data_IF_299160246909
#
_entry.id   IF_299160246909
#
_cell.length_a   1.000
_cell.length_b   1.000
_cell.length_c   1.000
_cell.angle_alpha   90.00
_cell.angle_beta   90.00
_cell.angle_gamma   90.00
#
_symmetry.space_group_name_H-M   'P 1'
#
loop_
_entity.id
_entity.type
_entity.pdbx_description
1 polymer ?
#
# COMPACT_ATOMS: atom_id res chain seq x y z
N UNK A 1 37.50 -11.93 -17.77
CA UNK A 1 36.12 -12.50 -17.79
C UNK A 1 36.21 -13.43 -16.43
N UNK A 2 35.62 -12.64 -15.31
CA UNK A 2 35.33 -13.74 -14.09
C UNK A 2 33.41 -14.40 -14.16
N UNK A 3 33.80 -15.28 -14.76
CA UNK A 3 32.48 -16.78 -14.77
C UNK A 3 31.91 -16.90 -13.18
N UNK A 4 30.72 -15.69 -13.42
CA UNK A 4 30.56 -15.84 -11.87
C UNK A 4 30.21 -17.13 -11.78
N UNK A 5 30.75 -17.41 -10.12
CA UNK A 5 29.80 -19.17 -9.11
C UNK A 5 28.45 -18.58 -9.52
N UNK A 6 27.58 -20.09 -9.33
CA UNK A 6 25.95 -20.14 -10.09
C UNK A 6 25.91 -19.91 -8.87
N UNK A 7 24.86 -18.87 -8.13
CA UNK A 7 24.06 -18.00 -7.16
C UNK A 7 22.80 -19.15 -6.42
N UNK A 8 23.27 -19.51 -5.62
CA UNK A 8 21.89 -20.50 -5.00
C UNK A 8 20.79 -20.23 -5.47
N UNK A 9 19.30 -20.79 -5.65
CA UNK A 9 18.32 -20.21 -5.85
C UNK A 9 18.20 -19.49 -4.82
N UNK A 10 17.97 -19.56 -3.43
CA UNK A 10 17.25 -18.93 -2.50
C UNK A 10 17.93 -17.78 -2.44
N UNK A 11 18.95 -17.49 -2.31
CA UNK A 11 20.44 -16.53 -2.71
C UNK A 11 19.70 -15.80 -3.66
N UNK A 12 19.82 -16.18 -4.53
CA UNK A 12 18.50 -15.26 -5.64
C UNK A 12 17.36 -14.83 -5.60
N UNK A 13 16.72 -15.60 -5.44
CA UNK A 13 14.92 -15.18 -4.92
C UNK A 13 15.15 -14.12 -3.18
N UNK A 14 16.15 -14.24 -2.01
CA UNK A 14 16.53 -13.06 -1.41
C UNK A 14 16.55 -11.87 -1.91
N UNK A 15 17.48 -11.95 -2.80
CA UNK A 15 17.98 -10.23 -3.90
C UNK A 15 16.69 -9.87 -4.49
N UNK A 16 15.82 -10.78 -5.13
CA UNK A 16 14.58 -9.83 -6.14
C UNK A 16 13.59 -9.36 -4.98
N UNK A 17 13.63 -10.17 -3.48
CA UNK A 17 12.33 -9.77 -2.54
C UNK A 17 13.19 -8.60 -2.06
N UNK A 18 14.00 -8.42 -2.11
CA UNK A 18 14.27 -7.20 -1.23
C UNK A 18 14.41 -6.12 -2.57
N UNK A 19 14.95 -6.51 -4.10
CA UNK A 19 14.50 -5.17 -4.76
C UNK A 19 13.50 -5.05 -4.66
N UNK A 20 12.09 -5.85 -4.82
CA UNK A 20 10.94 -5.61 -4.85
C UNK A 20 10.94 -4.69 -3.73
N UNK A 21 10.46 -5.12 -2.33
CA UNK A 21 10.43 -4.47 -1.43
C UNK A 21 11.08 -2.84 -1.44
N UNK A 22 12.42 -2.57 -1.52
CA UNK A 22 13.03 -1.42 -1.51
C UNK A 22 12.24 -0.67 -2.95
N UNK A 23 12.10 -1.36 -4.25
CA UNK A 23 11.41 -0.13 -5.57
C UNK A 23 9.78 -0.20 -4.90
N UNK A 24 9.25 -0.45 -4.09
CA UNK A 24 7.78 -0.46 -3.67
C UNK A 24 7.96 0.73 -2.87
N UNK A 25 8.92 0.81 -1.52
CA UNK A 25 9.26 2.09 -0.59
C UNK A 25 9.29 2.86 -1.72
N UNK A 26 10.49 2.79 -2.34
CA UNK A 26 10.85 4.18 -2.95
C UNK A 26 9.72 5.10 -4.08
N UNK A 27 9.08 4.16 -4.65
CA UNK A 27 7.74 4.39 -5.25
C UNK A 27 6.68 5.47 -3.96
N UNK A 28 6.69 4.76 -3.61
CA UNK A 28 5.58 5.11 -2.10
C UNK A 28 5.80 6.28 -1.76
N UNK A 29 7.70 6.41 -1.56
CA UNK A 29 7.90 7.90 -0.84
C UNK A 29 7.95 9.06 -2.16
N UNK A 30 7.73 8.78 -2.71
CA UNK A 30 7.75 9.46 -4.05
C UNK A 30 6.46 10.14 -4.52
N UNK A 31 5.60 8.80 -4.36
CA UNK A 31 4.11 9.52 -4.19
C UNK A 31 3.99 10.40 -3.39
N UNK A 32 3.87 10.17 -1.93
CA UNK A 32 4.02 11.27 -0.77
C UNK A 32 4.54 12.46 -0.78
N UNK A 33 5.48 12.67 -1.48
CA UNK A 33 6.34 13.49 -1.69
C UNK A 33 5.94 14.47 -2.48
N UNK A 34 5.21 14.03 -3.78
CA UNK A 34 4.35 15.04 -4.83
C UNK A 34 3.08 15.28 -3.98
N UNK A 35 2.56 14.60 -3.28
CA UNK A 35 1.16 14.79 -2.69
C UNK A 35 1.63 15.64 -1.60
N UNK A 36 2.46 15.65 -0.46
CA UNK A 36 2.72 16.95 0.58
C UNK A 36 3.45 18.25 -0.48
N UNK A 37 3.89 18.35 -1.31
CA UNK A 37 4.01 19.38 -2.30
C UNK A 37 3.21 19.83 -2.48
N UNK A 38 2.39 19.34 -3.05
CA UNK A 38 0.67 19.99 -3.65
C UNK A 38 -0.05 20.80 -2.91
N UNK A 39 0.04 20.18 -1.43
CA UNK A 39 -0.58 20.85 -0.33
C UNK A 39 0.66 22.05 0.65
N UNK A 40 1.94 22.02 0.00
CA UNK A 40 2.72 23.31 0.38
C UNK A 40 3.51 22.70 1.57
N UNK A 41 3.10 21.26 2.14
CA UNK A 41 3.75 21.02 3.15
C UNK A 41 5.49 20.32 2.45
N UNK A 42 6.04 21.45 3.07
CA UNK A 42 7.55 21.34 2.68
C UNK A 42 8.25 20.06 3.76
N UNK A 43 8.04 20.17 4.91
CA UNK A 43 9.00 19.45 6.56
C UNK A 43 8.04 17.87 5.59
N UNK A 44 7.44 17.24 5.67
CA UNK A 44 7.01 16.15 4.75
C UNK A 44 7.10 16.05 3.32
N UNK A 45 7.28 16.75 2.74
CA UNK A 45 8.00 16.91 1.36
C UNK A 45 9.64 16.25 1.23
N UNK A 46 10.32 17.24 2.30
CA UNK A 46 11.76 17.19 2.10
C UNK A 46 11.80 15.82 2.98
N UNK A 47 11.25 15.28 4.12
CA UNK A 47 10.89 13.71 4.79
C UNK A 47 10.59 12.75 3.80
N UNK A 48 9.75 12.76 3.00
CA UNK A 48 9.56 11.75 2.12
C UNK A 48 11.04 11.74 0.94
N UNK A 49 11.42 12.80 0.21
CA UNK A 49 12.53 12.32 -0.61
C UNK A 49 13.88 12.16 0.01
N UNK A 50 14.43 12.83 1.24
CA UNK A 50 15.40 11.47 1.95
C UNK A 50 14.91 10.32 2.30
N UNK A 51 14.02 9.70 2.25
CA UNK A 51 13.77 8.38 2.23
C UNK A 51 13.71 7.70 1.02
N UNK A 52 13.43 8.39 0.11
CA UNK A 52 13.05 7.96 -1.29
C UNK A 52 14.63 7.47 -1.90
N UNK A 53 15.87 8.45 -1.04
CA UNK A 53 17.24 8.68 -1.43
C UNK A 53 17.86 7.82 -0.83
N UNK A 54 16.99 6.85 0.47
CA UNK A 54 17.54 6.39 1.23
C UNK A 54 17.49 5.00 0.69
N UNK A 55 16.82 4.78 -0.14
CA UNK A 55 15.85 3.44 -0.85
C UNK A 55 16.93 3.34 -2.09
N UNK A 56 17.04 4.11 -2.62
CA UNK A 56 17.96 4.60 -4.04
C UNK A 56 19.44 3.94 -3.84
N UNK A 57 20.10 4.51 -3.03
CA UNK A 57 21.44 4.21 -1.75
C UNK A 57 21.26 2.42 -2.05
N UNK A 58 20.16 2.19 -1.11
CA UNK A 58 20.38 0.59 -0.41
C UNK A 58 19.91 -0.09 -1.77
N UNK A 59 18.72 0.06 -2.96
CA UNK A 59 18.87 -0.54 -4.32
C UNK A 59 20.76 -0.66 -5.05
N UNK A 60 21.22 0.26 -5.08
CA UNK A 60 22.53 0.23 -5.57
C UNK A 60 23.39 -0.22 -4.82
N UNK A 61 23.65 -0.63 -3.54
CA UNK A 61 23.99 -1.69 -2.61
C UNK A 61 23.67 -3.04 -2.76
N UNK A 62 22.72 -3.33 -3.06
CA UNK A 62 21.96 -4.60 -3.59
C UNK A 62 22.25 -5.21 -4.92
N UNK A 63 22.50 -4.08 -5.51
CA UNK A 63 22.72 -4.23 -7.59
C UNK A 63 24.63 -4.63 -7.13
N UNK A 64 25.50 -3.87 -6.25
CA UNK A 64 27.08 -4.16 -6.27
C UNK A 64 26.95 -5.56 -5.51
N UNK A 65 26.12 -5.65 -4.64
CA UNK A 65 26.62 -6.99 -3.68
C UNK A 65 26.30 -8.38 -5.10
N UNK A 66 25.02 -8.20 -5.46
CA UNK A 66 24.26 -9.12 -6.30
C UNK A 66 25.88 -9.55 -8.04
N UNK A 67 25.79 -8.40 -8.23
CA UNK A 67 26.83 -8.56 -9.20
C UNK A 67 28.43 -8.69 -8.74
N UNK A 68 28.79 -9.07 -7.86
CA UNK A 68 30.15 -9.68 -7.59
C UNK A 68 29.96 -11.15 -6.93
N UNK A 69 28.52 -11.51 -6.68
CA UNK A 69 28.26 -12.85 -6.97
C UNK A 69 28.08 -12.62 -4.74
N UNK A 70 28.47 -11.81 -4.27
CA UNK A 70 28.09 -11.33 -2.65
C UNK A 70 27.15 -11.84 -1.77
N UNK A 71 27.19 -12.55 -1.06
CA UNK A 71 25.87 -12.61 -0.44
C UNK A 71 24.57 -11.89 -0.01
N UNK A 72 23.47 -11.94 -0.07
CA UNK A 72 22.39 -10.48 0.19
C UNK A 72 22.68 -9.75 1.75
N UNK A 73 22.73 -8.93 1.44
CA UNK A 73 22.41 -7.48 2.65
C UNK A 73 21.22 -8.22 3.23
N UNK A 74 21.55 -8.45 5.27
CA UNK A 74 20.84 -8.53 6.17
C UNK A 74 19.94 -7.48 6.24
N UNK A 75 18.47 -7.94 5.87
CA UNK A 75 17.81 -6.94 5.85
C UNK A 75 17.26 -6.71 7.16
N UNK A 76 16.92 -4.95 7.69
CA UNK A 76 16.39 -4.82 8.95
C UNK A 76 14.93 -4.03 9.11
N UNK A 77 14.13 -4.46 9.33
CA UNK A 77 12.61 -4.25 9.13
C UNK A 77 12.35 -3.07 10.66
N UNK A 78 11.85 -2.31 9.71
CA UNK A 78 11.46 -1.01 10.37
C UNK A 78 10.17 -0.53 10.32
N UNK A 79 9.08 -0.17 11.54
CA UNK A 79 8.25 0.58 11.05
C UNK A 79 7.82 2.02 11.40
N UNK A 80 7.71 2.75 10.45
CA UNK A 80 7.60 4.07 10.12
C UNK A 80 5.91 4.40 10.18
N UNK A 81 5.46 5.45 10.76
CA UNK A 81 4.10 6.05 10.86
C UNK A 81 4.71 7.13 9.41
N UNK A 82 3.32 7.21 8.44
CA UNK A 82 3.44 8.24 8.08
C UNK A 82 1.69 9.25 7.78
N UNK A 83 1.98 10.38 7.90
CA UNK A 83 0.38 10.88 7.86
C UNK A 83 -0.22 11.47 6.62
N UNK A 84 -0.27 10.18 5.85
CA UNK A 84 -0.91 10.10 4.82
C UNK A 84 -2.03 10.96 4.71
N UNK A 85 -2.22 11.75 3.50
CA UNK A 85 -3.18 12.57 2.94
C UNK A 85 -3.99 11.73 2.10
N UNK A 86 -5.23 11.61 2.09
CA UNK A 86 -5.74 10.28 1.47
C UNK A 86 -6.39 11.57 -0.12
N UNK A 87 -6.02 11.65 -1.20
CA UNK A 87 -6.70 12.49 -2.09
C UNK A 87 -7.79 11.61 -3.11
N UNK A 88 -8.29 11.86 -3.52
CA UNK A 88 -9.21 11.09 -4.65
C UNK A 88 -9.60 12.11 -5.39
N UNK A 89 -8.12 11.90 -6.57
CA UNK A 89 -8.12 13.15 -7.73
C UNK A 89 -9.11 12.69 -8.95
N UNK A 90 -9.87 11.00 -8.87
CA UNK A 90 -10.63 10.62 -9.68
C UNK A 90 -12.20 11.37 -9.03
N UNK A 91 -12.56 11.54 -7.97
CA UNK A 91 -13.60 12.29 -7.38
C UNK A 91 -14.05 14.09 -7.51
N UNK A 92 -14.88 14.24 -8.45
CA UNK A 92 -15.34 15.68 -8.20
C UNK A 92 -15.89 15.96 -6.86
N UNK A 93 -16.26 17.34 -7.03
CA UNK A 93 -16.50 17.97 -5.49
C UNK A 93 -18.37 17.39 -4.95
N UNK A 94 -18.94 16.80 -6.53
CA UNK A 94 -20.31 15.81 -6.34
C UNK A 94 -20.29 14.98 -6.54
N UNK A 95 -18.86 13.94 -6.15
CA UNK A 95 -18.80 12.66 -6.33
C UNK A 95 -19.27 12.16 -4.39
N UNK A 96 -19.60 11.44 -4.44
CA UNK A 96 -19.72 10.42 -3.35
C UNK A 96 -19.28 8.84 -2.87
N UNK A 97 -18.17 8.53 -2.02
CA UNK A 97 -17.93 7.52 -2.40
C UNK A 97 -18.27 6.53 -1.06
N UNK A 98 -18.61 5.37 -1.17
CA UNK A 98 -19.07 4.55 -0.08
C UNK A 98 -17.97 2.88 -0.17
N UNK A 99 -16.98 2.62 0.76
CA UNK A 99 -16.54 1.45 0.86
C UNK A 99 -17.04 0.82 2.11
N UNK A 100 -17.41 -0.41 1.58
CA UNK A 100 -17.87 -1.46 2.61
C UNK A 100 -16.74 -2.43 2.85
N UNK A 101 -16.24 -1.99 3.53
CA UNK A 101 -14.64 -2.94 3.77
C UNK A 101 -14.97 -4.59 4.29
N UNK A 102 -15.66 -4.25 5.44
CA UNK A 102 -15.39 -5.82 6.26
C UNK A 102 -17.08 -5.65 7.33
N UNK A 103 -17.64 -6.90 7.42
CA UNK A 103 -18.49 -7.25 8.51
C UNK A 103 -17.91 -8.33 9.45
N UNK A 104 -17.47 -8.04 10.92
CA UNK A 104 -16.72 -8.59 12.24
C UNK A 104 -18.01 -8.65 12.86
N UNK A 105 -17.32 -10.08 13.58
CA UNK A 105 -18.84 -10.66 14.57
C UNK A 105 -20.04 -10.37 14.75
N UNK A 106 -20.35 -10.89 13.38
CA UNK A 106 -22.03 -10.59 13.12
C UNK A 106 -22.78 -11.47 14.31
N UNK A 107 -23.97 -11.11 14.45
CA UNK A 107 -24.78 -11.80 15.65
C UNK A 107 -25.41 -12.97 14.67
N UNK A 108 -25.17 -14.41 14.99
CA UNK A 108 -25.62 -15.59 14.44
C UNK A 108 -27.41 -15.45 14.89
N UNK A 109 -28.19 -15.73 14.26
CA UNK A 109 -29.90 -15.57 14.51
C UNK A 109 -29.84 -17.14 14.88
N UNK A 110 -30.59 -17.65 15.91
CA UNK A 110 -31.17 -19.08 16.86
C UNK A 110 -31.33 -19.81 15.48
N UNK A 111 -30.67 -21.14 15.77
CA UNK A 111 -31.09 -22.11 14.63
C UNK A 111 -29.80 -22.06 13.22
N UNK A 112 -29.10 -20.81 13.65
CA UNK A 112 -28.23 -20.50 11.72
C UNK A 112 -26.94 -20.96 12.59
N UNK A 113 -25.88 -21.82 11.66
CA UNK A 113 -24.76 -21.85 11.91
C UNK A 113 -24.17 -20.67 12.15
N UNK A 114 -22.93 -20.29 12.09
CA UNK A 114 -22.15 -19.47 12.12
C UNK A 114 -21.50 -19.20 10.09
N UNK A 115 -21.50 -20.10 9.92
CA UNK A 115 -20.97 -20.42 8.40
C UNK A 115 -21.67 -20.64 7.50
N UNK A 116 -23.53 -20.59 7.51
CA UNK A 116 -23.95 -20.17 7.10
C UNK A 116 -24.89 -19.14 7.07
N UNK A 117 -24.41 -17.52 7.28
CA UNK A 117 -24.59 -17.18 7.40
C UNK A 117 -24.56 -16.03 6.40
N UNK A 118 -25.18 -16.01 5.51
CA UNK A 118 -25.44 -15.14 4.39
C UNK A 118 -25.71 -13.76 4.77
N UNK A 119 -25.02 -12.78 4.79
CA UNK A 119 -24.73 -10.92 4.94
C UNK A 119 -24.95 -10.63 4.05
N UNK A 120 -25.76 -9.10 3.48
CA UNK A 120 -25.47 -7.93 2.86
C UNK A 120 -25.70 -6.76 3.72
N UNK A 121 -24.90 -6.05 3.31
CA UNK A 121 -24.69 -4.31 3.75
C UNK A 121 -25.79 -3.65 2.70
N UNK A 122 -26.70 -2.89 3.09
CA UNK A 122 -27.79 -2.06 2.57
C UNK A 122 -26.91 -0.67 2.85
N UNK A 123 -27.72 0.50 1.72
CA UNK A 123 -26.90 1.61 2.16
C UNK A 123 -27.93 2.69 1.21
N UNK A 124 -28.49 3.90 2.19
CA UNK A 124 -29.09 4.37 1.30
C UNK A 124 -28.16 6.00 1.39
N UNK A 125 -28.38 7.04 0.08
CA UNK A 125 -28.36 8.02 0.64
C UNK A 125 -28.74 8.80 0.55
N UNK A 126 -29.38 10.00 1.21
CA UNK A 126 -30.92 10.85 1.07
C UNK A 126 -30.64 11.89 0.45
N UNK A 127 -29.66 12.38 -0.56
CA UNK A 127 -29.19 13.16 -1.48
C UNK A 127 -29.97 13.26 -2.85
N UNK A 128 -30.79 13.96 -3.34
CA UNK A 128 -30.93 15.69 -2.95
C UNK A 128 -32.30 15.52 -1.62
N UNK A 129 -33.31 14.26 -1.77
CA UNK A 129 -34.25 14.12 -1.09
C UNK A 129 -34.44 12.52 -0.58
N UNK A 130 -35.41 12.46 0.47
CA UNK A 130 -35.34 10.93 1.43
C UNK A 130 -36.58 10.28 -0.04
N UNK A 131 -37.33 10.76 -0.99
CA UNK A 131 -38.21 10.54 -1.85
C UNK A 131 -37.36 10.63 -3.33
N UNK A 132 -35.68 10.95 -3.39
CA UNK A 132 -35.01 10.49 -4.46
C UNK A 132 -33.83 10.29 -4.18
N UNK A 133 -33.54 9.08 -2.59
CA UNK A 133 -33.09 8.79 -2.14
C UNK A 133 -31.82 7.33 -3.03
N UNK A 134 -30.94 7.66 -2.99
CA UNK A 134 -29.71 6.41 -3.51
C UNK A 134 -29.94 5.52 -3.32
N UNK A 135 -30.66 3.86 -3.18
CA UNK A 135 -30.40 2.49 -2.18
C UNK A 135 -29.93 1.73 -3.05
N UNK A 136 -28.99 0.72 -2.71
CA UNK A 136 -28.02 -0.26 -3.19
C UNK A 136 -27.87 -1.40 -1.67
N UNK A 137 -27.08 -2.20 -2.29
CA UNK A 137 -26.75 -3.26 -1.43
C UNK A 137 -25.45 -3.85 -2.33
N UNK A 138 -24.58 -4.19 -1.05
CA UNK A 138 -23.73 -5.35 -1.65
C UNK A 138 -24.20 -6.93 -1.88
N UNK A 139 -23.90 -7.78 -2.97
CA UNK A 139 -24.13 -8.81 -3.21
C UNK A 139 -23.43 -9.92 -2.35
#
# INVERSE_FOLDING_TARGET
PARGVPMAPEVAKTFLQLAAALRKQHQMCLTYSRQFAHLGNISETTRCEALAEECRRHMETLRREHGRGGPPPRPRYEQRTFSIIKMFPDLSSSDRELGIERGIGLPVPPGVAPGDLDTFVRFEFPHPSVEEAQRDKTN
#
